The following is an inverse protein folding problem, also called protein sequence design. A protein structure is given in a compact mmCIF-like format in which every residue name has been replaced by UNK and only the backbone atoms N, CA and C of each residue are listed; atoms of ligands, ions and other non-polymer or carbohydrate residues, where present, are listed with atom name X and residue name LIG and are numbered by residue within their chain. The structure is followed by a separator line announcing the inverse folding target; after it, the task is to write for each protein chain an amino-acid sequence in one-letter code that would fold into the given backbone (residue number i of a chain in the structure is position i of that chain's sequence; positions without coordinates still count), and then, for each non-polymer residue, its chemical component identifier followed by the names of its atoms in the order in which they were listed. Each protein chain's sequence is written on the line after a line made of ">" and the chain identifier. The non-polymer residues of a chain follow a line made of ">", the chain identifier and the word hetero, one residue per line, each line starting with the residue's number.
data_IF_722556848409
#
_entry.id   IF_722556848409
#
_cell.length_a   1.000
_cell.length_b   1.000
_cell.length_c   1.000
_cell.angle_alpha   90.00
_cell.angle_beta   90.00
_cell.angle_gamma   90.00
#
_symmetry.space_group_name_H-M   'P 1'
#
loop_
_entity.id
_entity.type
_entity.pdbx_description
1 polymer ?
#
# COMPACT_ATOMS: atom_id res chain seq x y z
N UNK A 1 -28.46 5.26 2.26
CA UNK A 1 -29.36 5.68 1.07
C UNK A 1 -28.41 4.71 0.40
N UNK A 2 -28.74 3.96 -0.56
CA UNK A 2 -28.02 3.25 -1.83
C UNK A 2 -27.85 4.66 -2.66
N UNK A 3 -25.97 4.06 -3.12
CA UNK A 3 -25.82 5.00 -4.58
C UNK A 3 -26.90 5.46 -5.80
N UNK A 4 -27.25 6.14 -6.17
CA UNK A 4 -27.78 5.53 -7.76
C UNK A 4 -27.18 4.72 -8.62
N UNK A 5 -28.29 4.18 -9.04
CA UNK A 5 -27.29 3.22 -10.49
C UNK A 5 -26.67 3.81 -11.61
N UNK A 6 -26.73 5.08 -11.66
CA UNK A 6 -26.08 6.05 -12.24
C UNK A 6 -24.61 6.10 -11.87
N UNK A 7 -24.52 6.71 -10.45
CA UNK A 7 -23.13 6.97 -9.95
C UNK A 7 -22.60 5.69 -10.01
N UNK A 8 -23.01 4.34 -9.79
CA UNK A 8 -22.79 3.23 -9.83
C UNK A 8 -22.00 2.72 -10.67
N UNK A 9 -22.86 3.23 -11.98
CA UNK A 9 -22.28 2.91 -13.70
C UNK A 9 -21.02 3.32 -14.15
N UNK A 10 -21.09 4.58 -13.05
CA UNK A 10 -20.01 5.89 -13.39
C UNK A 10 -18.78 5.38 -12.86
N UNK A 11 -19.20 5.26 -11.47
CA UNK A 11 -17.89 4.75 -10.23
C UNK A 11 -17.16 3.12 -11.29
N UNK A 12 -17.94 2.28 -11.86
CA UNK A 12 -17.61 1.00 -12.29
C UNK A 12 -16.52 1.55 -13.47
N UNK A 13 -16.94 2.11 -14.46
CA UNK A 13 -16.64 3.04 -15.58
C UNK A 13 -15.47 3.80 -15.42
N UNK A 14 -15.36 4.44 -14.36
CA UNK A 14 -13.78 5.16 -13.75
C UNK A 14 -12.77 3.98 -13.57
N UNK A 15 -13.41 2.98 -12.61
CA UNK A 15 -12.37 2.14 -12.21
C UNK A 15 -11.84 1.07 -13.16
N UNK A 16 -12.66 1.08 -14.03
CA UNK A 16 -12.30 -0.05 -15.13
C UNK A 16 -11.38 0.75 -16.01
N UNK A 17 -11.35 2.00 -16.34
CA UNK A 17 -10.29 3.10 -17.28
C UNK A 17 -9.20 3.45 -16.50
N UNK A 18 -9.17 3.58 -15.17
CA UNK A 18 -8.19 3.85 -14.43
C UNK A 18 -7.61 2.43 -14.07
N UNK A 19 -7.72 1.58 -14.47
CA UNK A 19 -7.48 -0.04 -13.35
C UNK A 19 -6.20 0.03 -13.80
N UNK A 20 -5.23 -0.35 -15.12
CA UNK A 20 -4.02 -0.48 -15.44
C UNK A 20 -3.46 1.09 -14.94
N UNK A 21 -3.57 1.96 -14.40
CA UNK A 21 -3.01 3.01 -13.38
C UNK A 21 -2.67 2.84 -12.20
N UNK A 22 -3.98 1.90 -11.86
CA UNK A 22 -4.11 1.82 -10.45
C UNK A 22 -3.45 0.52 -9.75
N UNK A 23 -3.28 -0.35 -11.00
CA UNK A 23 -2.38 -2.05 -10.32
C UNK A 23 -0.66 -1.25 -10.21
N UNK A 24 -0.55 0.08 -10.72
CA UNK A 24 0.80 0.51 -10.63
C UNK A 24 0.47 0.86 -9.02
N UNK A 25 -0.32 1.49 -8.21
CA UNK A 25 -0.53 1.66 -7.34
C UNK A 25 -1.10 1.25 -6.02
N UNK A 26 -1.80 0.27 -6.17
CA UNK A 26 -2.82 -0.75 -5.29
C UNK A 26 -2.02 -2.02 -5.16
N UNK A 27 -1.27 -2.86 -6.32
CA UNK A 27 -1.23 -3.85 -6.46
C UNK A 27 0.21 -4.29 -6.94
N UNK A 28 1.25 -4.50 -6.59
CA UNK A 28 2.25 -4.88 -7.21
C UNK A 28 2.25 -6.66 -7.29
N UNK A 29 1.37 -7.35 -6.85
CA UNK A 29 1.39 -8.66 -7.38
C UNK A 29 0.14 -9.08 -7.61
N UNK A 30 -0.97 -9.16 -8.37
CA UNK A 30 -1.98 -10.32 -9.23
C UNK A 30 -1.88 -9.58 -10.19
N UNK A 31 -2.17 -11.04 -11.42
CA UNK A 31 -2.91 -11.02 -12.57
C UNK A 31 -2.90 -9.93 -13.96
N UNK A 32 -2.52 -10.47 -14.69
CA UNK A 32 -2.64 -9.41 -16.19
C UNK A 32 -4.32 -9.02 -16.43
N UNK A 33 -4.87 -9.70 -16.29
CA UNK A 33 -6.38 -9.79 -16.66
C UNK A 33 -6.71 -8.68 -15.44
N UNK A 34 -7.24 -7.65 -15.82
CA UNK A 34 -8.04 -6.68 -14.75
C UNK A 34 -8.98 -7.48 -13.89
N UNK A 35 -9.63 -6.29 -13.15
CA UNK A 35 -10.27 -6.95 -11.43
C UNK A 35 -12.09 -7.62 -12.88
N UNK A 36 -12.56 -8.32 -12.07
CA UNK A 36 -13.46 -8.99 -12.44
C UNK A 36 -14.67 -7.94 -12.17
N UNK A 37 -15.61 -7.83 -12.51
CA UNK A 37 -17.20 -7.04 -12.26
C UNK A 37 -17.42 -7.45 -11.39
N UNK A 38 -17.06 -8.77 -10.42
CA UNK A 38 -17.78 -9.34 -9.48
C UNK A 38 -16.95 -8.50 -7.99
N UNK A 39 -15.45 -8.44 -8.57
CA UNK A 39 -15.17 -7.72 -7.75
C UNK A 39 -15.17 -6.47 -7.16
N UNK A 40 -15.33 -5.79 -8.22
CA UNK A 40 -15.74 -3.93 -8.66
C UNK A 40 -16.80 -4.28 -7.55
N UNK A 41 -17.96 -4.93 -8.24
CA UNK A 41 -18.88 -4.98 -7.32
C UNK A 41 -19.36 -5.32 -5.68
N UNK A 42 -18.09 -6.23 -4.94
CA UNK A 42 -17.93 -6.35 -4.03
C UNK A 42 -17.12 -5.20 -3.20
N UNK A 43 -16.07 -4.25 -3.84
CA UNK A 43 -15.77 -3.06 -3.41
C UNK A 43 -17.14 -2.41 -3.71
N UNK A 44 -17.58 -2.20 -4.04
CA UNK A 44 -18.90 -0.85 -4.07
C UNK A 44 -19.63 -1.37 -3.03
N UNK A 45 -19.76 -2.84 -3.09
CA UNK A 45 -20.84 -2.80 -2.35
C UNK A 45 -19.96 -2.94 -0.19
N UNK A 46 -18.82 -3.35 -0.35
CA UNK A 46 -18.20 -3.02 0.90
C UNK A 46 -18.15 -1.47 1.29
N UNK A 47 -18.00 -0.63 0.38
CA UNK A 47 -17.42 0.81 0.46
C UNK A 47 -19.16 1.68 1.19
N UNK A 48 -20.27 0.91 0.36
CA UNK A 48 -21.46 1.69 0.70
C UNK A 48 -21.85 0.67 2.01
N UNK A 49 -21.35 -0.58 2.67
CA UNK A 49 -21.61 -0.62 4.24
C UNK A 49 -20.95 -0.08 5.26
N UNK A 50 -19.50 0.51 4.64
CA UNK A 50 -18.44 0.86 5.80
C UNK A 50 -18.99 2.26 5.93
N UNK A 51 -19.23 3.12 5.21
CA UNK A 51 -18.91 4.63 5.23
C UNK A 51 -20.54 5.09 5.41
N UNK A 52 -20.19 6.66 5.92
CA UNK A 52 -21.47 7.52 6.46
C UNK A 52 -22.42 8.24 4.85
N UNK A 53 -23.53 8.49 5.64
CA UNK A 53 -24.56 8.44 4.96
C UNK A 53 -23.71 10.28 3.91
N UNK A 54 -23.24 11.16 4.72
CA UNK A 54 -22.56 12.18 4.24
C UNK A 54 -21.90 12.13 2.59
N UNK A 55 -20.58 11.20 2.81
CA UNK A 55 -19.72 10.64 2.22
C UNK A 55 -20.23 9.74 0.51
N UNK A 56 -21.47 9.00 0.70
CA UNK A 56 -22.50 8.84 0.21
C UNK A 56 -22.68 10.18 -0.98
N UNK A 57 -23.90 11.00 0.07
CA UNK A 57 -23.55 11.98 -0.94
C UNK A 57 -22.96 13.02 -1.79
N UNK A 58 -21.62 13.39 -1.25
CA UNK A 58 -20.75 13.62 -2.33
C UNK A 58 -20.35 12.89 -3.35
N UNK A 59 -20.31 11.58 -3.11
CA UNK A 59 -19.84 11.08 -4.42
C UNK A 59 -20.93 10.99 -5.45
N UNK A 60 -22.32 11.31 -5.18
CA UNK A 60 -23.40 11.12 -5.82
C UNK A 60 -23.58 12.79 -6.63
N UNK A 61 -22.99 13.59 -5.84
CA UNK A 61 -22.59 15.01 -6.40
C UNK A 61 -21.20 14.88 -7.81
N UNK A 62 -20.30 14.07 -6.76
CA UNK A 62 -18.76 14.34 -7.73
C UNK A 62 -18.96 13.13 -9.15
N UNK A 63 -19.84 12.49 -8.84
CA UNK A 63 -20.32 11.66 -10.14
C UNK A 63 -21.59 12.30 -10.98
N UNK A 64 -22.12 13.03 -10.80
CA UNK A 64 -23.05 13.96 -11.41
C UNK A 64 -21.99 15.00 -11.87
N UNK A 65 -21.26 15.70 -11.94
CA UNK A 65 -20.47 16.92 -11.80
C UNK A 65 -19.25 16.09 -13.05
N UNK A 66 -18.69 14.99 -12.49
CA UNK A 66 -18.25 14.10 -13.80
C UNK A 66 -18.86 13.96 -15.32
N UNK A 67 -20.33 13.56 -14.99
CA UNK A 67 -20.92 13.36 -16.36
C UNK A 67 -21.01 14.57 -17.13
N UNK A 68 -21.47 15.33 -16.37
CA UNK A 68 -21.28 16.88 -17.09
C UNK A 68 -20.44 17.67 -17.76
N UNK A 69 -19.45 16.85 -17.37
CA UNK A 69 -17.87 17.76 -17.42
C UNK A 69 -17.33 16.75 -18.94
N UNK A 70 -17.72 15.58 -18.80
CA UNK A 70 -17.04 14.20 -19.39
C UNK A 70 -17.94 15.17 -20.86
N UNK A 71 -19.07 15.24 -21.45
CA UNK A 71 -19.86 16.31 -22.32
C UNK A 71 -19.35 17.45 -22.81
N UNK A 72 -17.92 17.74 -22.16
CA UNK A 72 -17.33 19.35 -22.44
C UNK A 72 -16.13 18.79 -22.28
N UNK A 73 -15.13 18.35 -23.68
CA UNK A 73 -13.95 18.09 -23.46
C UNK A 73 -12.62 19.76 -23.28
N UNK A 74 -13.53 20.89 -23.09
CA UNK A 74 -12.46 21.90 -22.89
C UNK A 74 -11.94 21.73 -21.61
N UNK A 75 -12.29 21.20 -20.16
CA UNK A 75 -11.98 20.96 -18.42
C UNK A 75 -11.12 19.88 -18.23
N UNK A 76 -9.89 19.13 -19.05
CA UNK A 76 -9.22 18.35 -18.80
C UNK A 76 -8.67 18.63 -17.50
N UNK A 77 -8.38 19.33 -16.71
CA UNK A 77 -8.12 19.59 -15.49
C UNK A 77 -9.13 19.57 -13.88
N UNK A 78 -10.06 19.96 -14.77
CA UNK A 78 -11.26 19.71 -13.55
C UNK A 78 -11.98 18.16 -13.35
N UNK A 79 -12.15 17.76 -14.48
CA UNK A 79 -11.92 16.17 -14.61
C UNK A 79 -11.03 15.52 -14.42
N UNK A 80 -10.09 15.95 -13.86
CA UNK A 80 -8.57 15.02 -13.58
C UNK A 80 -8.92 15.32 -12.21
N UNK A 81 -9.25 16.45 -11.57
CA UNK A 81 -9.36 16.52 -10.16
C UNK A 81 -10.67 15.73 -9.72
N UNK A 82 -11.55 16.01 -10.05
CA UNK A 82 -13.11 15.04 -9.63
C UNK A 82 -12.73 13.98 -9.61
N UNK A 83 -12.18 13.39 -10.58
CA UNK A 83 -11.58 11.97 -10.53
C UNK A 83 -10.56 11.39 -9.56
N UNK A 84 -9.69 12.49 -9.40
CA UNK A 84 -8.85 12.51 -7.78
C UNK A 84 -9.69 12.26 -6.55
N UNK A 85 -10.83 13.07 -6.30
CA UNK A 85 -11.77 13.52 -5.14
C UNK A 85 -12.83 11.93 -5.26
N UNK A 86 -13.33 11.37 -6.27
CA UNK A 86 -14.10 10.40 -6.49
C UNK A 86 -13.24 9.24 -5.76
N UNK A 87 -11.99 8.75 -6.31
CA UNK A 87 -11.26 7.70 -5.77
C UNK A 87 -10.89 8.29 -4.42
N UNK A 88 -10.26 9.46 -4.06
CA UNK A 88 -9.90 9.60 -2.84
C UNK A 88 -11.19 9.27 -1.51
N UNK A 89 -12.21 9.75 -1.92
CA UNK A 89 -13.84 9.20 -1.46
C UNK A 89 -14.20 7.90 -1.38
N UNK A 90 -13.90 7.00 -2.69
CA UNK A 90 -13.97 5.54 -2.34
C UNK A 90 -13.19 5.00 -1.26
N UNK A 91 -12.15 6.01 -1.03
CA UNK A 91 -10.84 5.43 0.47
C UNK A 91 -9.45 5.10 -0.66
N UNK A 92 -9.23 5.24 -2.45
CA UNK A 92 -8.23 4.95 -3.06
C UNK A 92 -7.03 6.24 -2.94
N UNK A 93 -5.66 5.85 -2.53
CA UNK A 93 -5.11 7.23 -2.50
C UNK A 93 -4.36 7.23 -3.75
N UNK A 94 -5.09 7.78 -4.57
CA UNK A 94 -4.18 8.01 -5.52
C UNK A 94 -2.75 8.50 -5.54
N UNK A 95 -3.23 9.62 -4.74
CA UNK A 95 -2.26 10.43 -4.58
C UNK A 95 -1.02 10.29 -3.29
N UNK A 96 -0.99 9.13 -2.97
CA UNK A 96 -0.06 8.53 -2.19
C UNK A 96 1.19 8.79 -3.28
N UNK A 97 1.84 9.92 -3.41
CA UNK A 97 3.19 10.07 -3.63
C UNK A 97 4.10 9.29 -2.17
N UNK A 98 4.76 8.35 -2.33
CA UNK A 98 4.96 7.75 -0.92
C UNK A 98 5.78 9.09 -0.46
N UNK A 99 4.94 9.29 0.80
CA UNK A 99 5.79 10.61 1.07
C UNK A 99 7.30 10.47 1.06
N UNK A 100 8.47 11.02 0.50
CA UNK A 100 9.72 10.92 0.58
C UNK A 100 9.99 11.69 1.64
N UNK A 101 8.95 11.84 2.56
CA UNK A 101 9.89 12.67 3.85
C UNK A 101 10.76 11.41 3.95
N UNK A 102 11.56 11.72 3.91
CA UNK A 102 13.05 10.80 4.31
C UNK A 102 12.70 11.17 6.10
N UNK A 103 12.86 10.18 6.85
CA UNK A 103 13.14 10.35 8.13
C UNK A 103 13.95 11.36 9.00
N UNK A 104 13.09 12.54 9.24
CA UNK A 104 14.43 13.90 9.45
C UNK A 104 16.03 13.04 10.30
N UNK A 105 17.07 13.70 9.96
CA UNK A 105 18.24 13.21 10.67
C UNK A 105 18.70 14.20 11.19
N UNK A 106 18.92 14.35 12.61
CA UNK A 106 19.22 14.94 13.25
C UNK A 106 21.03 14.81 14.42
N UNK A 107 21.68 15.69 14.49
CA UNK A 107 23.24 15.16 15.61
C UNK A 107 22.84 15.23 17.00
N UNK A 108 23.15 14.35 17.95
CA UNK A 108 22.82 14.13 19.13
C UNK A 108 23.47 15.02 19.38
N UNK A 109 24.36 15.95 19.33
CA UNK A 109 24.97 17.29 19.86
C UNK A 109 24.52 18.75 19.67
N UNK A 110 23.07 18.61 18.84
CA UNK A 110 22.39 19.85 18.96
C UNK A 110 21.02 19.42 19.32
N UNK A 111 20.98 18.45 20.28
CA UNK A 111 19.24 17.92 20.88
C UNK A 111 19.48 18.27 22.81
N UNK A 112 18.60 18.32 23.34
CA UNK A 112 18.72 18.86 24.49
C UNK A 112 17.83 17.42 25.01
N UNK A 113 18.46 16.43 25.76
CA UNK A 113 17.74 15.09 26.61
C UNK A 113 17.45 15.98 27.73
N UNK A 114 15.71 15.02 28.14
CA UNK A 114 15.33 15.01 29.33
C UNK A 114 14.63 13.51 29.36
N UNK A 115 14.45 13.92 30.89
CA UNK A 115 14.52 12.17 31.65
C UNK A 115 12.72 12.50 31.85
N UNK A 116 11.70 11.82 31.89
CA UNK A 116 10.75 11.40 32.68
C UNK A 116 10.36 10.04 32.35
N UNK A 117 9.17 10.14 33.15
CA UNK A 117 8.09 8.54 33.71
C UNK A 117 7.06 8.26 33.37
N UNK A 118 7.72 6.74 32.32
CA UNK A 118 5.87 6.37 31.85
C UNK A 118 6.31 4.94 31.97
N UNK A 119 4.81 4.09 32.13
CA UNK A 119 4.71 2.71 32.20
C UNK A 119 5.93 2.30 33.70
N UNK A 120 5.86 2.79 34.66
CA UNK A 120 6.79 2.56 35.79
C UNK A 120 8.16 2.34 35.62
N UNK A 121 8.64 3.13 34.51
CA UNK A 121 10.05 3.13 34.24
C UNK A 121 10.89 4.57 33.28
N UNK A 122 12.12 5.16 34.27
CA UNK A 122 12.21 6.12 33.77
C UNK A 122 12.86 6.18 32.15
N UNK A 123 12.34 7.20 31.41
CA UNK A 123 12.84 6.85 29.75
C UNK A 123 13.49 8.53 29.56
N UNK A 124 13.92 8.56 27.98
CA UNK A 124 14.52 9.81 27.75
C UNK A 124 13.84 10.34 26.78
N UNK A 125 13.85 11.35 26.73
CA UNK A 125 12.90 12.29 25.55
C UNK A 125 13.49 13.64 24.95
N UNK A 126 13.37 14.15 23.70
CA UNK A 126 14.26 15.31 23.34
C UNK A 126 12.90 16.10 23.17
N UNK A 127 13.70 17.63 23.32
CA UNK A 127 12.70 18.67 22.33
C UNK A 127 13.41 18.98 21.09
N UNK A 128 12.58 18.94 19.73
CA UNK A 128 13.72 19.40 18.92
C UNK A 128 12.21 20.06 18.00
N UNK A 129 11.97 21.25 17.91
CA UNK A 129 11.65 22.58 17.28
C UNK A 129 10.84 22.89 18.57
N UNK A 130 9.46 22.90 18.18
CA UNK A 130 8.52 22.96 19.26
C UNK A 130 7.47 21.27 19.53
N UNK A 131 8.11 20.87 19.45
CA UNK A 131 8.03 19.36 19.90
C UNK A 131 8.78 18.07 20.34
N UNK A 132 8.00 17.22 21.49
CA UNK A 132 9.01 16.60 22.29
C UNK A 132 8.59 15.53 21.46
N UNK A 133 9.66 14.45 21.93
CA UNK A 133 9.86 13.35 21.29
C UNK A 133 10.61 12.07 22.79
N UNK A 134 9.86 11.06 22.29
CA UNK A 134 10.59 9.63 23.18
C UNK A 134 11.58 8.73 22.64
N UNK A 135 12.42 8.39 23.21
CA UNK A 135 13.50 7.73 22.64
C UNK A 135 12.78 6.13 22.75
N UNK A 136 12.70 5.68 21.50
CA UNK A 136 11.60 4.20 21.63
C UNK A 136 12.59 3.38 21.11
N UNK A 137 13.80 3.56 19.91
CA UNK A 137 14.84 2.56 19.54
C UNK A 137 15.99 2.99 19.84
N UNK A 138 17.22 2.35 20.01
CA UNK A 138 18.62 3.24 20.71
C UNK A 138 19.47 1.32 19.13
N UNK A 139 20.04 1.95 18.51
CA UNK A 139 21.10 1.10 18.08
C UNK A 139 22.73 1.48 18.17
N UNK A 140 23.58 0.20 17.88
CA UNK A 140 24.81 0.85 17.38
C UNK A 140 24.92 1.36 16.05
N UNK A 141 25.92 2.14 16.21
CA UNK A 141 26.11 2.43 14.96
C UNK A 141 26.84 2.05 13.68
N UNK A 142 26.92 0.62 13.75
CA UNK A 142 27.26 -0.71 12.75
C UNK A 142 25.36 -1.23 12.48
N UNK A 143 24.92 -0.41 12.61
CA UNK A 143 23.52 -1.00 12.34
C UNK A 143 22.48 0.11 11.64
N UNK A 144 23.56 1.36 10.86
CA UNK A 144 23.07 2.63 10.26
C UNK A 144 22.04 1.94 9.06
N UNK A 145 22.00 1.13 8.44
CA UNK A 145 21.79 1.17 7.19
C UNK A 145 19.63 0.50 7.98
N UNK A 146 19.64 -0.59 8.95
CA UNK A 146 18.77 -0.93 9.63
C UNK A 146 18.18 -0.24 10.16
N UNK A 147 18.18 0.70 10.77
CA UNK A 147 18.05 1.67 11.77
C UNK A 147 17.35 3.23 10.99
N UNK A 148 17.64 3.38 9.63
CA UNK A 148 17.54 3.77 8.43
C UNK A 148 16.07 3.19 7.92
N UNK A 149 16.35 1.43 7.34
CA UNK A 149 15.38 0.99 6.50
C UNK A 149 13.56 1.23 7.89
N UNK A 150 14.40 0.63 9.35
CA UNK A 150 12.92 0.93 10.00
C UNK A 150 12.35 2.98 10.02
N UNK A 151 12.98 3.47 10.32
CA UNK A 151 12.61 4.97 10.60
C UNK A 151 12.12 4.97 9.00
N UNK A 152 12.31 4.67 8.05
CA UNK A 152 11.68 4.75 6.36
C UNK A 152 10.58 4.33 6.87
N UNK A 153 10.44 3.08 7.09
CA UNK A 153 9.16 1.77 7.12
C UNK A 153 7.87 2.95 8.63
N UNK A 154 8.51 3.28 9.10
CA UNK A 154 8.09 4.22 10.11
C UNK A 154 7.16 5.49 9.58
N UNK A 155 7.96 6.21 8.55
CA UNK A 155 7.42 7.45 8.08
C UNK A 155 6.30 7.14 6.99
N UNK A 156 6.91 6.04 6.31
CA UNK A 156 5.65 5.61 5.66
C UNK A 156 4.48 5.00 6.42
N UNK A 157 4.70 4.17 7.16
CA UNK A 157 3.33 4.79 8.10
C UNK A 157 2.77 6.22 8.85
N UNK A 158 3.28 7.10 8.51
CA UNK A 158 2.87 8.72 9.06
C UNK A 158 3.16 8.93 10.42
N UNK A 159 4.33 7.90 11.17
CA UNK A 159 4.38 8.34 12.08
C UNK A 159 5.37 8.93 12.47
N UNK A 160 5.54 10.25 12.81
CA UNK A 160 5.87 11.49 13.20
C UNK A 160 7.24 11.20 14.17
N UNK A 161 8.46 11.41 13.45
CA UNK A 161 9.96 10.91 14.27
C UNK A 161 10.62 11.70 13.77
N UNK A 162 11.46 11.10 14.18
CA UNK A 162 13.32 11.91 14.07
C UNK A 162 14.30 10.80 14.40
N UNK A 163 15.66 11.03 13.96
CA UNK A 163 16.67 10.05 14.05
C UNK A 163 17.64 10.93 14.59
N UNK A 164 18.50 10.54 15.40
CA UNK A 164 19.64 11.32 16.13
C UNK A 164 20.99 10.58 15.74
N UNK A 165 21.62 11.25 15.36
CA UNK A 165 23.02 10.44 15.19
C UNK A 165 24.14 10.88 15.92
N UNK A 166 24.70 9.81 16.70
CA UNK A 166 25.98 10.24 17.57
C UNK A 166 26.85 9.12 16.82
N UNK A 167 28.61 9.26 17.56
CA UNK A 167 29.65 8.65 17.23
C UNK A 167 29.67 7.24 17.46
N UNK A 168 28.44 6.94 18.95
CA UNK A 168 28.48 5.70 19.32
C UNK A 168 27.29 5.34 19.31
N UNK A 169 26.06 5.76 18.69
CA UNK A 169 24.51 5.46 18.65
C UNK A 169 23.85 6.06 17.46
N UNK A 170 22.43 5.63 17.25
CA UNK A 170 21.33 6.20 16.58
C UNK A 170 20.54 6.00 17.71
N UNK A 171 19.70 6.74 18.07
CA UNK A 171 18.37 6.86 18.42
C UNK A 171 17.68 7.49 17.41
N UNK A 172 16.25 6.60 17.68
CA UNK A 172 14.98 6.84 16.93
C UNK A 172 13.56 7.22 17.82
N UNK A 173 13.73 8.40 17.57
CA UNK A 173 12.83 9.66 18.26
C UNK A 173 11.55 9.63 18.13
N UNK A 174 10.30 9.15 18.39
CA UNK A 174 8.80 9.40 17.98
C UNK A 174 8.26 10.45 19.12
N UNK A 175 7.34 10.75 18.36
CA UNK A 175 6.43 12.15 18.92
C UNK A 175 5.97 11.48 19.94
N UNK A 176 6.19 12.36 21.41
CA UNK A 176 5.68 11.60 22.70
C UNK A 176 4.25 11.85 22.29
N UNK A 177 3.05 12.63 21.52
CA UNK A 177 1.37 13.14 21.65
C UNK A 177 1.59 12.08 20.69
N UNK A 178 2.10 11.40 19.84
CA UNK A 178 1.77 10.57 18.74
C UNK A 178 0.94 9.13 19.58
N UNK A 179 -0.01 8.51 19.11
CA UNK A 179 -0.56 7.04 19.63
C UNK A 179 0.58 6.19 19.54
N UNK A 180 1.10 6.26 18.69
CA UNK A 180 1.88 5.37 18.03
C UNK A 180 3.36 5.04 19.44
N UNK A 181 3.52 6.42 19.57
CA UNK A 181 4.61 6.38 20.72
C UNK A 181 4.68 5.53 22.02
N UNK A 182 3.07 6.01 22.33
CA UNK A 182 2.88 4.74 23.47
C UNK A 182 2.71 3.22 22.95
N UNK A 183 2.35 2.82 21.77
CA UNK A 183 2.54 1.10 21.07
C UNK A 183 3.78 0.49 21.33
N UNK A 184 4.71 1.45 20.54
CA UNK A 184 6.01 1.39 20.28
C UNK A 184 6.66 1.32 21.94
N UNK A 185 6.56 2.29 22.69
CA UNK A 185 7.17 2.03 24.10
C UNK A 185 7.16 0.50 24.67
N UNK A 186 5.89 0.23 24.70
CA UNK A 186 5.75 -1.15 25.49
C UNK A 186 6.24 -2.16 24.47
N UNK A 187 5.85 -2.30 22.85
CA UNK A 187 6.59 -3.09 22.17
C UNK A 187 8.05 -3.81 22.28
N UNK A 188 8.29 -5.36 22.50
CA UNK A 188 9.47 -5.52 23.02
C UNK A 188 10.32 -5.31 21.24
N UNK A 189 11.45 -4.85 21.78
CA UNK A 189 12.21 -4.30 20.26
C UNK A 189 12.62 -5.82 19.99
N UNK A 190 12.47 -7.20 20.66
CA UNK A 190 12.29 -8.55 19.87
C UNK A 190 11.63 -8.56 18.57
N UNK A 191 10.31 -8.16 18.70
CA UNK A 191 9.22 -8.12 17.79
C UNK A 191 9.02 -7.65 16.72
N UNK A 192 9.84 -6.15 16.97
CA UNK A 192 9.77 -5.04 16.14
C UNK A 192 10.96 -5.82 15.11
N UNK A 193 12.09 -6.51 15.38
CA UNK A 193 13.20 -7.16 14.32
C UNK A 193 12.61 -8.11 14.13
N UNK A 194 11.56 -9.09 13.88
CA UNK A 194 11.23 -10.14 13.58
C UNK A 194 10.44 -9.63 12.38
N UNK A 195 9.01 -8.31 12.68
CA UNK A 195 8.63 -7.83 11.88
C UNK A 195 9.43 -7.17 10.90
N UNK A 196 10.79 -6.41 11.25
CA UNK A 196 10.92 -6.02 9.98
C UNK A 196 12.05 -6.88 9.10
N UNK A 197 12.19 -8.40 9.45
CA UNK A 197 12.92 -9.14 8.74
C UNK A 197 11.89 -9.85 7.59
N UNK A 198 10.83 -10.00 9.02
CA UNK A 198 9.59 -10.53 7.73
C UNK A 198 9.05 -9.83 6.71
N UNK A 199 9.38 -8.30 6.86
CA UNK A 199 9.19 -7.50 5.50
C UNK A 199 10.07 -7.15 4.79
N UNK A 200 11.17 -7.38 4.88
CA UNK A 200 12.11 -7.45 3.81
C UNK A 200 12.23 -8.54 3.48
N UNK A 201 11.79 -9.43 3.74
CA UNK A 201 12.01 -11.45 3.28
C UNK A 201 10.55 -10.96 1.85
N UNK A 202 9.51 -10.28 2.41
CA UNK A 202 7.93 -10.46 2.11
C UNK A 202 8.51 -9.18 0.72
N UNK A 203 9.24 -8.17 1.02
CA UNK A 203 9.82 -7.30 -0.14
C UNK A 203 10.70 -7.79 -1.08
N UNK A 204 11.21 -8.75 -0.46
CA UNK A 204 12.29 -9.88 -1.61
C UNK A 204 11.58 -10.62 -2.46
N UNK A 205 10.72 -11.57 -1.68
CA UNK A 205 9.79 -12.37 -2.50
C UNK A 205 8.86 -11.95 -3.35
N UNK A 206 8.26 -10.59 -3.23
CA UNK A 206 7.74 -10.21 -4.30
C UNK A 206 8.93 -9.15 -5.18
N UNK A 207 9.63 -9.05 -4.92
CA UNK A 207 10.50 -8.81 -6.10
C UNK A 207 11.18 -10.35 -7.09
N UNK A 208 11.35 -11.09 -6.53
CA UNK A 208 12.03 -12.76 -7.14
C UNK A 208 10.44 -13.19 -7.74
N UNK A 209 8.95 -13.50 -7.25
CA UNK A 209 8.24 -13.64 -7.68
C UNK A 209 8.26 -13.31 -9.40
N UNK A 210 8.60 -12.02 -9.92
CA UNK A 210 8.41 -11.14 -11.01
C UNK A 210 8.95 -12.25 -12.01
N UNK A 211 9.99 -13.03 -11.84
CA UNK A 211 11.05 -13.73 -12.33
C UNK A 211 10.62 -15.20 -12.87
N UNK A 212 9.99 -15.51 -12.13
CA UNK A 212 9.48 -17.09 -12.38
C UNK A 212 8.50 -17.10 -12.95
N UNK A 213 7.70 -16.19 -12.72
CA UNK A 213 6.28 -16.20 -14.28
C UNK A 213 6.33 -16.03 -15.67
N UNK A 214 8.17 -16.22 -15.73
CA UNK A 214 8.47 -15.81 -17.33
C UNK A 214 9.21 -17.06 -17.81
N UNK A 215 9.29 -18.12 -16.79
CA UNK A 215 10.06 -19.00 -17.45
C UNK A 215 9.68 -20.12 -17.41
N UNK A 216 7.99 -20.49 -17.35
CA UNK A 216 7.10 -21.61 -17.63
C UNK A 216 6.75 -21.84 -18.97
N UNK A 217 7.51 -21.87 -19.97
CA UNK A 217 6.39 -22.12 -21.48
C UNK A 217 6.31 -23.20 -21.11
N UNK A 218 5.26 -23.37 -21.33
CA UNK A 218 4.12 -24.77 -21.77
C UNK A 218 4.24 -25.57 -22.97
N UNK A 219 5.80 -26.26 -22.86
CA UNK A 219 6.21 -27.24 -24.02
C UNK A 219 5.24 -28.53 -23.35
N UNK A 220 3.59 -28.17 -23.70
CA UNK A 220 2.85 -29.31 -23.76
C UNK A 220 1.64 -28.94 -24.82
N UNK A 221 1.79 -29.44 -26.11
CA UNK A 221 0.52 -30.03 -26.66
C UNK A 221 0.82 -29.87 -28.20
N UNK A 222 1.91 -31.25 -28.03
CA UNK A 222 2.32 -31.55 -29.56
C UNK A 222 2.09 -33.23 -29.89
N UNK A 223 1.85 -34.23 -29.03
CA UNK A 223 1.41 -35.25 -29.53
C UNK A 223 -0.07 -35.87 -30.03
N UNK A 224 0.19 -35.62 -31.77
CA UNK A 224 -0.32 -36.24 -32.80
C UNK A 224 -0.81 -37.68 -32.27
N UNK A 225 -2.39 -37.74 -31.86
CA UNK A 225 -2.73 -38.89 -31.98
C UNK A 225 -2.62 -39.86 -33.39
N UNK A 226 -2.05 -40.90 -33.51
CA UNK A 226 -2.31 -41.60 -35.06
C UNK A 226 -3.38 -42.33 -34.38
N UNK A 227 -4.27 -42.20 -35.06
CA UNK A 227 -6.04 -42.93 -35.09
C UNK A 227 -5.46 -44.16 -36.29
N UNK A 228 -4.65 -45.74 -36.22
CA UNK A 228 -4.46 -46.88 -36.38
C UNK A 228 -6.31 -47.06 -36.80
N UNK A 229 -6.63 -47.12 -38.29
CA UNK A 229 -7.84 -47.99 -38.59
C UNK A 229 -7.26 -49.00 -38.86
N UNK A 230 -7.73 -50.60 -38.28
CA UNK A 230 -7.86 -51.49 -39.06
C UNK A 230 -8.76 -51.89 -40.31
N UNK A 231 -7.73 -52.40 -41.33
CA UNK A 231 -7.93 -53.09 -42.71
C UNK A 231 -8.63 -54.17 -42.06
N UNK A 232 -10.05 -54.20 -42.89
CA UNK A 232 -10.68 -55.28 -42.58
C UNK A 232 -10.70 -56.61 -44.15
N UNK A 233 -9.86 -57.86 -43.37
CA UNK A 233 -9.53 -59.09 -44.33
C UNK A 233 -11.15 -59.22 -44.59
N UNK A 234 -11.52 -59.22 -46.14
CA UNK A 234 -12.98 -60.00 -46.46
C UNK A 234 -11.85 -61.49 -46.97
N UNK A 235 -12.42 -62.57 -45.73
CA UNK A 235 -12.64 -64.13 -46.40
C UNK A 235 -13.42 -64.10 -47.29
N UNK A 236 -12.81 -64.60 -48.76
CA UNK A 236 -13.98 -65.00 -50.13
C UNK A 236 -13.96 -66.66 -50.12
N UNK A 237 -14.70 -67.47 -49.91
CA UNK A 237 -14.81 -68.83 -49.88
C UNK A 237 -15.56 -68.83 -51.66
N UNK A 238 -14.44 -69.39 -52.27
CA UNK A 238 -14.84 -70.37 -53.59
C UNK A 238 -13.82 -70.95 -53.83
#
# INVERSE_FOLDING_TARGET
>A
MPLSPIAQYCIRKLLKQNFENLDALFLAASNPSGPSDDQIDRLLYQFVSTNQSFQLQELELLTKLYQQLESSPTNSSAIAEIKRRIFQTLGFQLNAVPSTQLPQMIQESSIHIFRFFHDNKVREGIRFGNTLYAAVYQFDVNHRLHTYQMAWALSEAKVPLVVSLSPTRLVVWVNLQSPSCSVLLRQDSRLLRTLLTLNLALRKAKLTGKRAAKHLQPDFFGKKVVTVFPKATKSRDH
#
